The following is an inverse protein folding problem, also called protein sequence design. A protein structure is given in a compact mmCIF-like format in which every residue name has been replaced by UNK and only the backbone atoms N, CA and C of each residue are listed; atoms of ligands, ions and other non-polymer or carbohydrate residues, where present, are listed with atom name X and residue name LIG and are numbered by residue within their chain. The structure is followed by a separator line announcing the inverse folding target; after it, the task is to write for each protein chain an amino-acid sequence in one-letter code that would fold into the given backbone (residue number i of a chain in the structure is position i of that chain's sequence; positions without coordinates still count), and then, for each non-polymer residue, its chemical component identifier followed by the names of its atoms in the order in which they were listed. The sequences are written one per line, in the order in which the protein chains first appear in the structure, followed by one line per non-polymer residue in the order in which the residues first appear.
data_IF_635365736813
#
_entry.id   IF_635365736813
#
_cell.length_a   1.000
_cell.length_b   1.000
_cell.length_c   1.000
_cell.angle_alpha   90.00
_cell.angle_beta   90.00
_cell.angle_gamma   90.00
#
_symmetry.space_group_name_H-M   'P 1'
#
loop_
_entity.id
_entity.type
_entity.pdbx_description
1 polymer ?
#
# COMPACT_ATOMS: atom_id res chain seq x y z
N UNK A 1 -19.89 28.76 44.22
CA UNK A 1 -19.18 27.42 43.99
C UNK A 1 -18.96 28.29 42.20
N UNK A 2 -19.96 29.43 41.42
CA UNK A 2 -19.87 29.35 40.40
C UNK A 2 -18.57 30.00 39.77
N UNK A 3 -17.70 30.44 40.01
CA UNK A 3 -16.53 30.63 39.88
C UNK A 3 -15.18 29.37 39.65
N UNK A 4 -15.74 28.64 40.64
CA UNK A 4 -14.95 26.96 40.84
C UNK A 4 -15.83 26.29 39.53
N UNK A 5 -16.76 25.85 39.34
CA UNK A 5 -17.34 25.86 38.28
C UNK A 5 -17.20 26.44 36.87
N UNK A 6 -16.60 27.65 36.62
CA UNK A 6 -16.37 27.96 35.15
C UNK A 6 -15.00 27.84 35.42
N UNK A 7 -14.06 27.36 36.08
CA UNK A 7 -12.96 27.46 36.04
C UNK A 7 -12.21 26.08 35.84
N UNK A 8 -13.45 24.99 35.83
CA UNK A 8 -13.48 23.32 35.46
C UNK A 8 -13.65 23.28 33.99
N UNK A 9 -14.27 24.46 33.43
CA UNK A 9 -15.20 24.17 32.08
C UNK A 9 -14.04 25.02 31.46
N UNK A 10 -13.42 25.96 31.78
CA UNK A 10 -11.89 26.66 30.59
C UNK A 10 -11.26 25.14 31.23
N UNK A 11 -10.90 24.44 31.77
CA UNK A 11 -9.86 23.39 31.59
C UNK A 11 -10.02 22.24 30.79
N UNK A 12 -11.17 21.91 30.78
CA UNK A 12 -11.72 20.84 30.29
C UNK A 12 -11.74 21.22 28.57
N UNK A 13 -11.84 22.35 27.74
CA UNK A 13 -11.64 22.81 26.65
C UNK A 13 -10.07 22.89 26.21
N UNK A 14 -8.84 23.05 27.49
CA UNK A 14 -8.06 22.93 26.70
C UNK A 14 -7.23 21.40 26.20
N UNK A 15 -7.72 20.79 26.75
CA UNK A 15 -7.60 19.42 26.57
C UNK A 15 -7.32 18.45 24.99
N UNK A 16 -8.69 19.35 24.99
CA UNK A 16 -9.03 18.96 22.94
C UNK A 16 -8.43 19.48 21.90
N UNK A 17 -7.28 20.20 22.48
CA UNK A 17 -6.88 21.36 20.96
C UNK A 17 -5.87 20.43 20.43
N UNK A 18 -5.47 19.11 20.79
CA UNK A 18 -3.91 18.62 19.92
C UNK A 18 -3.97 17.40 19.61
N UNK A 19 -5.39 16.92 18.84
CA UNK A 19 -5.66 15.90 18.43
C UNK A 19 -5.94 16.33 16.76
N UNK A 20 -5.23 16.91 16.29
CA UNK A 20 -5.08 17.03 14.81
C UNK A 20 -3.50 15.85 14.08
N UNK A 21 -3.64 14.73 14.48
CA UNK A 21 -3.15 13.45 13.78
C UNK A 21 -3.31 13.58 12.19
N UNK A 22 -2.77 13.95 11.60
CA UNK A 22 -2.80 13.82 10.02
C UNK A 22 -2.65 12.48 9.72
N UNK A 23 -2.92 11.56 9.05
CA UNK A 23 -2.88 10.45 8.66
C UNK A 23 -1.59 10.64 7.58
N UNK A 24 -0.69 9.31 8.13
CA UNK A 24 0.27 9.22 6.87
C UNK A 24 -0.12 8.00 5.98
N UNK A 25 0.45 7.85 4.97
CA UNK A 25 0.29 6.87 3.95
C UNK A 25 0.55 7.26 2.31
N UNK A 26 0.56 6.07 1.58
CA UNK A 26 1.16 7.22 0.00
C UNK A 26 0.02 7.49 -0.65
N UNK A 27 0.88 8.66 -0.75
CA UNK A 27 -0.26 9.89 -1.11
C UNK A 27 0.25 10.09 -2.96
N UNK A 28 0.58 9.35 -3.74
CA UNK A 28 0.93 9.08 -5.28
C UNK A 28 -0.38 8.20 -5.44
N UNK A 29 -1.57 8.58 -6.63
CA UNK A 29 -2.48 8.00 -7.16
C UNK A 29 -2.38 7.02 -7.69
N UNK A 30 -0.96 7.14 -8.50
CA UNK A 30 -0.81 5.58 -9.61
C UNK A 30 0.01 4.63 -8.63
N UNK A 31 0.25 4.98 -7.19
CA UNK A 31 0.71 3.80 -6.47
C UNK A 31 -0.52 2.51 -6.09
N UNK A 32 -0.50 1.42 -6.13
CA UNK A 32 -0.91 0.41 -5.63
C UNK A 32 -1.26 0.22 -4.19
N UNK A 33 -0.59 1.07 -3.39
CA UNK A 33 -0.67 1.38 -1.99
C UNK A 33 -1.34 2.69 -1.88
N UNK A 34 -2.23 3.62 -2.62
CA UNK A 34 -2.38 4.57 -2.54
C UNK A 34 -3.40 4.92 -1.23
N UNK A 35 -3.12 5.92 -0.13
CA UNK A 35 -4.00 5.77 0.98
C UNK A 35 -5.18 6.46 0.53
N UNK A 36 -5.69 7.21 -0.58
CA UNK A 36 -6.80 7.61 -0.48
C UNK A 36 -6.42 9.35 -0.25
N UNK A 37 -7.54 10.40 -0.46
CA UNK A 37 -7.35 11.67 -0.45
C UNK A 37 -7.36 12.12 1.28
N UNK A 38 -7.86 11.13 2.04
CA UNK A 38 -7.46 11.53 3.81
C UNK A 38 -6.00 11.38 4.09
N UNK A 39 -5.07 10.96 3.45
CA UNK A 39 -3.80 10.59 3.63
C UNK A 39 -3.31 12.12 3.08
N UNK A 40 -2.84 12.68 3.95
CA UNK A 40 -1.79 14.08 3.67
C UNK A 40 -0.47 14.36 3.85
N UNK A 41 -0.05 13.20 4.41
CA UNK A 41 1.70 13.40 4.13
C UNK A 41 2.22 11.99 4.13
N UNK A 42 3.05 11.58 3.06
CA UNK A 42 3.42 10.53 2.18
C UNK A 42 4.63 9.96 3.62
N UNK A 43 4.61 8.57 3.73
CA UNK A 43 4.98 8.14 4.76
C UNK A 43 6.51 7.08 3.44
N UNK A 44 6.15 6.96 2.35
CA UNK A 44 7.39 6.34 1.38
C UNK A 44 6.68 4.99 1.26
N UNK A 45 5.49 4.39 1.62
CA UNK A 45 4.70 3.00 1.77
C UNK A 45 4.08 2.87 0.28
N UNK A 46 4.26 3.88 -0.40
CA UNK A 46 4.26 3.89 -2.04
C UNK A 46 4.88 2.79 -2.85
N UNK A 47 4.39 1.68 -3.62
CA UNK A 47 4.38 1.00 -4.43
C UNK A 47 3.95 0.38 -5.99
N UNK A 48 4.79 0.35 -6.84
CA UNK A 48 4.26 0.84 -8.00
C UNK A 48 4.72 -0.76 -9.04
N UNK A 49 4.06 -1.04 -10.02
CA UNK A 49 4.09 -1.85 -10.87
C UNK A 49 5.71 -1.60 -11.48
N UNK A 50 6.31 -3.01 -11.21
CA UNK A 50 7.50 -3.39 -11.72
C UNK A 50 7.06 -3.49 -13.23
N UNK A 51 8.23 -3.11 -14.39
CA UNK A 51 7.58 -3.62 -15.51
C UNK A 51 8.14 -5.02 -15.82
N UNK A 52 8.00 -5.43 -15.14
CA UNK A 52 8.84 -6.77 -15.32
C UNK A 52 7.47 -7.85 -15.37
N UNK A 53 6.84 -8.38 -16.55
CA UNK A 53 6.39 -9.53 -16.70
C UNK A 53 6.87 -10.47 -16.13
N UNK A 54 6.28 -11.08 -14.94
CA UNK A 54 6.94 -12.52 -14.66
C UNK A 54 5.41 -13.58 -15.20
N UNK A 55 5.95 -14.49 -16.00
CA UNK A 55 5.20 -15.61 -16.48
C UNK A 55 5.95 -16.78 -15.69
N UNK A 56 4.53 -17.92 -14.97
CA UNK A 56 5.06 -18.87 -14.20
C UNK A 56 5.08 -20.01 -15.31
N UNK A 57 6.61 -20.27 -15.25
CA UNK A 57 6.98 -21.46 -16.08
C UNK A 57 6.88 -22.83 -15.56
N UNK A 58 5.72 -23.41 -15.71
CA UNK A 58 5.81 -24.67 -15.25
C UNK A 58 6.00 -25.76 -16.33
N UNK A 59 7.50 -26.28 -16.06
CA UNK A 59 8.06 -27.48 -16.31
C UNK A 59 7.11 -28.69 -16.45
N UNK A 60 5.79 -28.92 -17.43
CA UNK A 60 5.30 -30.36 -17.12
C UNK A 60 5.65 -30.96 -18.32
N UNK A 61 6.75 -32.04 -17.57
CA UNK A 61 7.95 -33.02 -18.33
C UNK A 61 6.66 -34.06 -17.84
N UNK A 62 6.45 -35.41 -18.63
CA UNK A 62 5.76 -36.56 -18.29
C UNK A 62 7.24 -37.20 -19.08
N UNK A 63 6.97 -38.85 -18.11
CA UNK A 63 8.11 -39.69 -19.19
C UNK A 63 8.00 -40.15 -20.32
N UNK A 64 6.23 -39.96 -20.99
CA UNK A 64 5.65 -40.40 -22.05
C UNK A 64 6.23 -38.78 -23.14
N UNK A 65 6.12 -37.82 -22.65
CA UNK A 65 6.76 -36.33 -22.97
C UNK A 65 8.36 -36.65 -23.36
N UNK A 66 7.98 -36.15 -25.00
CA UNK A 66 9.74 -35.67 -25.56
C UNK A 66 10.16 -34.23 -24.39
N UNK A 67 10.83 -34.39 -25.23
CA UNK A 67 11.58 -32.87 -24.55
C UNK A 67 10.77 -31.58 -24.87
N UNK A 68 10.63 -30.89 -24.06
CA UNK A 68 10.11 -29.56 -24.80
C UNK A 68 11.44 -28.64 -25.24
N UNK A 69 10.91 -28.11 -27.08
CA UNK A 69 11.94 -27.86 -27.33
C UNK A 69 12.82 -28.38 -28.73
N UNK A 70 12.63 -29.59 -28.86
CA UNK A 70 12.86 -30.42 -29.76
C UNK A 70 11.97 -30.19 -30.65
N UNK A 71 10.42 -30.09 -31.05
CA UNK A 71 9.78 -29.71 -32.38
C UNK A 71 10.41 -28.67 -33.02
N UNK A 72 11.19 -27.32 -32.07
CA UNK A 72 11.67 -25.96 -32.56
C UNK A 72 12.96 -26.38 -33.39
N UNK A 73 13.86 -27.51 -33.27
CA UNK A 73 14.64 -27.88 -33.74
C UNK A 73 15.01 -28.42 -34.78
N UNK A 74 13.70 -29.12 -35.50
CA UNK A 74 13.44 -29.67 -36.70
C UNK A 74 13.54 -28.56 -37.79
N UNK A 75 12.86 -27.39 -37.85
CA UNK A 75 12.44 -26.32 -38.47
C UNK A 75 13.09 -25.51 -38.39
N UNK A 76 14.46 -25.51 -38.06
CA UNK A 76 15.40 -24.42 -38.16
C UNK A 76 16.75 -24.25 -38.68
#
# INVERSE_FOLDING_TARGET
MKIKLAGLLIMTMAIFSFSSCSKKGCTDPNSFAYGGEKVKKDDESCTYPSAVKKSIVFKTTATWCPMCGDWGKEYA
#
